data_IF_954986431227
#
_entry.id   IF_954986431227
#
_cell.length_a   1.000
_cell.length_b   1.000
_cell.length_c   1.000
_cell.angle_alpha   90.00
_cell.angle_beta   90.00
_cell.angle_gamma   90.00
#
_symmetry.space_group_name_H-M   'P 1'
#
loop_
_entity.id
_entity.type
_entity.pdbx_description
1 polymer ?
#
# COMPACT_ATOMS: atom_id res chain seq x y z
N UNK A 1 29.08 10.13 -5.08
CA UNK A 1 29.29 12.24 -4.09
C UNK A 1 27.93 12.28 -4.57
N UNK A 2 26.93 13.12 -3.96
CA UNK A 2 25.80 14.09 -3.57
C UNK A 2 26.37 15.39 -3.61
N UNK A 3 25.73 15.97 -4.18
CA UNK A 3 24.74 17.44 -3.13
C UNK A 3 23.31 17.38 -3.99
N UNK A 4 22.17 17.32 -3.89
CA UNK A 4 21.36 18.39 -3.14
C UNK A 4 21.49 19.98 -3.20
N UNK A 5 20.70 20.49 -4.05
CA UNK A 5 20.18 21.79 -4.28
C UNK A 5 18.96 21.76 -5.37
N UNK A 6 17.68 22.16 -4.83
CA UNK A 6 16.61 23.18 -5.03
C UNK A 6 15.75 23.51 -3.77
N UNK A 7 16.37 24.35 -2.84
CA UNK A 7 15.28 25.16 -1.77
C UNK A 7 14.78 26.35 -3.04
N UNK A 8 13.52 26.58 -2.91
CA UNK A 8 13.09 27.75 -3.19
C UNK A 8 12.15 28.06 -2.34
N UNK A 9 12.58 29.39 -1.68
CA UNK A 9 11.53 29.83 -0.56
C UNK A 9 10.96 30.96 -1.13
N UNK A 10 10.05 30.87 -0.86
CA UNK A 10 8.78 32.08 -1.26
C UNK A 10 7.95 32.90 -0.09
N UNK A 11 8.84 34.38 0.44
CA UNK A 11 8.26 34.74 1.72
C UNK A 11 6.79 35.73 1.07
N UNK A 12 6.24 36.09 1.39
CA UNK A 12 5.16 37.41 1.77
C UNK A 12 4.51 38.11 0.46
N UNK A 13 3.37 37.51 0.15
CA UNK A 13 2.53 38.39 -0.60
C UNK A 13 1.09 38.02 0.09
N UNK A 14 0.98 39.48 0.56
CA UNK A 14 -0.64 39.48 0.90
C UNK A 14 -2.07 39.05 0.23
N UNK A 15 -2.89 38.30 1.75
CA UNK A 15 -4.40 37.77 1.89
C UNK A 15 -4.84 39.10 1.30
N UNK A 16 -5.74 38.80 0.38
CA UNK A 16 -7.26 39.65 0.20
C UNK A 16 -8.10 38.83 0.90
N UNK A 17 -8.58 39.63 1.47
CA UNK A 17 -10.34 39.06 2.25
C UNK A 17 -11.33 39.40 0.74
N UNK A 18 -11.74 38.28 0.17
CA UNK A 18 -12.99 38.64 -0.37
C UNK A 18 -13.76 37.07 -0.25
N UNK A 19 -14.97 37.19 0.33
CA UNK A 19 -16.07 36.30 0.35
C UNK A 19 -16.67 36.46 -0.92
N UNK A 20 -17.75 35.48 -1.82
CA UNK A 20 -18.76 35.66 -2.01
C UNK A 20 -19.77 34.27 -1.71
N UNK A 21 -20.37 34.01 -1.05
CA UNK A 21 -21.41 33.10 -1.20
C UNK A 21 -21.80 32.75 -2.32
N UNK A 22 -22.86 31.56 -3.17
CA UNK A 22 -23.40 31.52 -4.03
C UNK A 22 -23.74 29.98 -4.37
N UNK A 23 -24.77 29.47 -4.22
CA UNK A 23 -25.33 28.05 -4.49
C UNK A 23 -24.98 27.33 -5.86
N UNK A 24 -24.77 25.65 -5.28
CA UNK A 24 -25.39 25.42 -6.71
C UNK A 24 -24.75 24.23 -7.78
N UNK A 25 -24.64 23.24 -7.39
CA UNK A 25 -23.98 21.95 -8.95
C UNK A 25 -23.88 21.21 -8.03
N UNK A 26 -24.45 19.71 -7.77
CA UNK A 26 -24.60 18.46 -7.38
C UNK A 26 -23.63 17.69 -8.59
N UNK A 27 -22.94 16.96 -8.68
CA UNK A 27 -22.40 15.96 -9.58
C UNK A 27 -21.03 15.44 -9.51
N UNK A 28 -20.83 14.48 -8.82
CA UNK A 28 -19.66 13.56 -8.49
C UNK A 28 -20.13 12.47 -7.47
N UNK A 29 -20.90 11.85 -7.63
CA UNK A 29 -21.30 10.61 -6.31
C UNK A 29 -20.52 9.85 -7.02
N UNK A 30 -19.35 9.60 -6.61
CA UNK A 30 -18.29 8.89 -6.63
C UNK A 30 -18.18 8.09 -4.96
N UNK A 31 -18.96 7.13 -5.06
CA UNK A 31 -18.70 6.30 -3.95
C UNK A 31 -17.32 5.54 -3.09
N UNK A 32 -16.29 6.70 -3.33
CA UNK A 32 -15.21 6.28 -2.90
C UNK A 32 -15.47 6.32 -1.46
N UNK A 33 -15.74 5.19 -0.79
CA UNK A 33 -15.33 4.54 0.61
C UNK A 33 -14.18 4.80 0.45
N UNK A 34 -13.63 5.82 1.74
CA UNK A 34 -12.35 5.96 2.06
C UNK A 34 -11.66 4.94 3.11
N UNK A 35 -11.80 3.78 2.97
CA UNK A 35 -10.96 3.18 3.56
C UNK A 35 -10.03 3.47 4.28
N UNK A 36 -9.56 3.99 5.30
CA UNK A 36 -8.20 4.16 5.54
C UNK A 36 -7.33 3.49 4.63
N UNK A 37 -6.48 3.72 3.90
CA UNK A 37 -5.46 3.02 2.93
C UNK A 37 -4.53 3.00 4.19
N UNK A 38 -3.62 2.02 4.44
CA UNK A 38 -2.58 1.45 4.67
C UNK A 38 -1.50 1.88 4.45
N UNK A 39 -0.61 2.89 5.73
CA UNK A 39 0.28 4.08 5.67
C UNK A 39 1.38 3.61 4.32
N UNK A 40 1.61 2.28 4.43
CA UNK A 40 2.56 2.12 3.38
C UNK A 40 2.24 2.15 1.80
N UNK A 41 0.66 1.99 1.30
CA UNK A 41 0.15 2.38 0.31
C UNK A 41 0.37 3.37 -0.08
N UNK A 42 -0.53 4.41 0.76
CA UNK A 42 0.23 6.10 0.69
C UNK A 42 1.14 6.40 0.49
N UNK A 43 2.28 5.86 1.21
CA UNK A 43 3.81 6.57 0.61
C UNK A 43 4.05 6.04 -0.45
N UNK A 44 3.68 4.99 -0.91
CA UNK A 44 3.99 4.36 -2.50
C UNK A 44 3.52 5.45 -3.68
N UNK A 45 2.29 6.12 -3.22
CA UNK A 45 1.57 6.63 -3.97
C UNK A 45 1.93 8.24 -4.01
N UNK A 46 2.36 8.88 -3.06
CA UNK A 46 2.60 10.33 -2.78
C UNK A 46 4.36 10.38 -3.13
N UNK A 47 5.00 9.19 -3.08
CA UNK A 47 6.58 9.76 -2.90
C UNK A 47 7.01 9.05 -3.87
N UNK A 48 6.79 8.08 -4.43
CA UNK A 48 6.67 6.85 -5.61
C UNK A 48 6.31 7.13 -6.67
N UNK A 49 4.96 7.86 -6.87
CA UNK A 49 4.00 7.48 -7.34
C UNK A 49 3.75 6.17 -8.29
N UNK A 50 3.34 5.20 -7.21
CA UNK A 50 3.30 3.84 -7.52
C UNK A 50 2.21 3.12 -6.60
N UNK A 51 2.48 1.98 -6.18
CA UNK A 51 1.90 1.18 -5.27
C UNK A 51 2.49 -0.08 -4.45
N UNK A 52 1.65 -0.45 -3.18
CA UNK A 52 2.68 -1.45 -2.88
C UNK A 52 2.09 -2.93 -4.10
N UNK A 53 3.46 -3.66 -3.66
CA UNK A 53 4.03 -4.84 -4.83
C UNK A 53 2.65 -5.53 -4.49
N UNK A 54 2.15 -6.05 -5.65
CA UNK A 54 1.10 -7.23 -6.21
C UNK A 54 2.16 -8.07 -6.87
N UNK A 55 1.82 -9.20 -6.19
CA UNK A 55 2.31 -10.66 -7.00
C UNK A 55 1.29 -11.47 -7.95
N UNK A 56 2.00 -11.54 -9.13
CA UNK A 56 0.59 -12.55 -9.85
C UNK A 56 0.90 -13.50 -10.56
N UNK A 57 2.51 -13.98 -10.07
CA UNK A 57 3.76 -15.00 -10.86
C UNK A 57 4.14 -15.39 -9.33
N UNK A 58 4.84 -16.91 -9.68
CA UNK A 58 6.12 -17.11 -8.85
C UNK A 58 7.38 -16.78 -9.39
N UNK A 59 7.81 -16.86 -10.18
CA UNK A 59 9.21 -15.46 -10.94
C UNK A 59 8.98 -14.16 -10.30
N UNK A 60 7.95 -13.67 -9.96
CA UNK A 60 7.42 -12.00 -9.43
C UNK A 60 7.97 -12.19 -7.81
N UNK A 61 7.06 -13.30 -7.45
CA UNK A 61 7.45 -13.57 -6.49
C UNK A 61 8.98 -14.12 -5.42
N UNK A 62 9.37 -14.69 -6.42
CA UNK A 62 11.08 -14.92 -6.41
C UNK A 62 11.92 -13.69 -6.30
N UNK A 63 11.45 -12.69 -7.37
CA UNK A 63 12.54 -11.59 -7.51
C UNK A 63 12.10 -10.79 -6.14
N UNK A 64 10.94 -10.57 -5.93
CA UNK A 64 10.82 -9.28 -4.65
C UNK A 64 11.34 -10.05 -2.99
N UNK A 65 11.24 -11.66 -2.71
CA UNK A 65 12.28 -12.27 -2.21
C UNK A 65 13.62 -11.80 -2.22
N UNK A 66 14.53 -11.86 -3.27
CA UNK A 66 15.67 -11.64 -3.16
C UNK A 66 16.03 -10.30 -3.00
N UNK A 67 14.91 -9.49 -3.60
CA UNK A 67 14.96 -7.67 -2.95
C UNK A 67 15.32 -7.59 -1.64
N UNK A 68 14.04 -8.14 -1.10
CA UNK A 68 13.89 -8.47 0.19
C UNK A 68 14.76 -8.78 1.41
N UNK A 69 15.70 -9.79 0.76
CA UNK A 69 16.80 -10.52 1.32
C UNK A 69 17.82 -9.41 1.25
N UNK A 70 18.07 -8.85 0.36
CA UNK A 70 18.84 -7.44 0.14
C UNK A 70 18.67 -6.70 0.89
N UNK A 71 17.83 -5.95 1.62
CA UNK A 71 17.96 -4.43 2.59
C UNK A 71 17.52 -4.78 3.41
N UNK A 72 16.62 -6.31 4.09
CA UNK A 72 16.12 -6.18 5.29
C UNK A 72 15.82 -7.79 5.81
N UNK A 73 16.15 -8.05 6.94
CA UNK A 73 15.88 -9.18 7.98
C UNK A 73 14.60 -9.44 8.18
N UNK A 74 13.84 -8.19 8.39
CA UNK A 74 12.16 -7.93 8.80
C UNK A 74 11.33 -8.38 7.30
N UNK A 75 10.54 -9.20 7.50
CA UNK A 75 9.53 -9.69 6.48
C UNK A 75 8.56 -8.08 5.89
N UNK A 76 8.92 -7.59 4.95
CA UNK A 76 8.73 -6.30 4.32
C UNK A 76 7.07 -6.92 4.21
N UNK A 77 6.16 -5.59 4.05
CA UNK A 77 4.57 -5.71 3.51
C UNK A 77 4.62 -6.01 1.86
N UNK A 78 4.09 -6.75 1.15
CA UNK A 78 3.22 -6.38 0.29
C UNK A 78 1.80 -5.98 0.05
N UNK A 79 0.94 -5.18 -0.89
CA UNK A 79 0.15 -5.09 -1.36
C UNK A 79 -1.76 -6.03 -1.03
N UNK A 80 -1.13 -7.59 -0.68
CA UNK A 80 -2.23 -8.32 -0.12
C UNK A 80 -2.67 -8.00 1.10
N UNK A 81 -4.12 -7.67 0.92
CA UNK A 81 -5.28 -7.57 2.41
C UNK A 81 -6.11 -8.56 2.05
N UNK A 82 -6.25 -9.46 3.64
CA UNK A 82 -7.06 -10.32 4.16
C UNK A 82 -8.35 -9.58 4.68
N UNK A 83 -9.58 -9.36 4.51
CA UNK A 83 -10.88 -8.86 5.07
C UNK A 83 -11.71 -9.35 4.94
N UNK A 84 -12.80 -9.12 5.70
CA UNK A 84 -13.77 -9.72 5.66
C UNK A 84 -15.04 -8.82 4.91
N UNK A 85 -15.21 -9.59 3.79
CA UNK A 85 -16.35 -8.29 2.68
C UNK A 85 -17.70 -9.26 2.43
N UNK A 86 -18.65 -8.79 2.25
CA UNK A 86 -20.12 -9.14 2.55
C UNK A 86 -20.13 -10.32 3.22
N UNK A 87 -19.64 -10.91 4.45
CA UNK A 87 -19.28 -11.89 5.23
C UNK A 87 -18.70 -13.15 4.82
N UNK A 88 -17.57 -12.53 3.99
CA UNK A 88 -16.54 -13.85 3.25
C UNK A 88 -15.40 -13.30 3.52
N UNK A 89 -14.47 -13.80 4.08
CA UNK A 89 -13.13 -13.49 4.85
C UNK A 89 -12.42 -13.64 2.80
N UNK A 90 -12.17 -12.71 2.18
CA UNK A 90 -10.97 -12.38 1.00
C UNK A 90 -9.85 -12.15 0.90
N UNK A 91 -9.01 -12.49 0.19
CA UNK A 91 -7.44 -11.52 0.02
C UNK A 91 -7.72 -11.00 -1.14
N UNK A 92 -7.40 -9.63 -1.04
CA UNK A 92 -7.16 -9.09 -2.63
C UNK A 92 -6.41 -7.58 -2.38
N UNK A 93 -5.71 -7.61 -3.76
CA UNK A 93 -4.37 -6.20 -3.87
C UNK A 93 -5.17 -5.60 -3.61
N UNK A 94 -4.27 -4.00 -3.03
CA UNK A 94 -4.83 -2.68 -2.70
C UNK A 94 -4.76 -1.62 -4.50
N UNK A 95 -3.97 -2.12 -4.79
CA UNK A 95 -3.93 -1.94 -6.73
C UNK A 95 -5.13 -2.08 -7.29
N UNK A 96 -5.92 -2.83 -7.20
CA UNK A 96 -7.05 -3.56 -7.58
C UNK A 96 -6.58 -4.65 -8.54
N UNK A 97 -4.86 -4.99 -8.44
CA UNK A 97 -5.14 -5.93 -9.39
C UNK A 97 -6.11 -7.35 -9.24
N UNK A 98 -6.12 -8.52 -10.43
CA UNK A 98 -6.37 -9.64 -10.44
C UNK A 98 -5.73 -10.49 -8.82
N UNK A 99 -6.66 -10.76 -8.04
CA UNK A 99 -5.96 -12.24 -7.48
C UNK A 99 -5.91 -13.85 -7.89
N UNK A 100 -4.49 -13.67 -8.90
CA UNK A 100 -4.62 -14.78 -9.54
C UNK A 100 -3.43 -15.61 -9.34
N UNK A 101 -3.06 -15.11 -7.98
CA UNK A 101 -1.50 -15.99 -7.44
C UNK A 101 -1.43 -15.50 -6.23
N UNK A 102 -1.14 -17.03 -5.46
CA UNK A 102 -0.99 -17.05 -3.95
C UNK A 102 0.58 -17.93 -3.32
N UNK A 103 0.98 -17.44 -2.92
CA UNK A 103 2.27 -17.73 -1.48
C UNK A 103 1.98 -17.94 -0.17
N UNK A 104 0.86 -18.59 0.23
CA UNK A 104 0.49 -18.77 1.67
C UNK A 104 1.48 -19.55 1.87
N UNK A 105 2.31 -19.17 3.30
CA UNK A 105 2.14 -20.19 4.46
C UNK A 105 1.41 -21.13 4.96
N UNK A 106 1.30 -22.41 5.31
CA UNK A 106 0.36 -23.32 6.10
C UNK A 106 -0.18 -22.20 7.45
N UNK A 107 -1.79 -22.61 6.94
CA UNK A 107 -2.46 -21.67 8.11
C UNK A 107 -2.36 -20.27 8.33
N UNK A 108 -2.25 -19.74 6.78
CA UNK A 108 -2.38 -18.31 6.79
C UNK A 108 -3.24 -18.34 5.13
N UNK A 109 -3.92 -17.19 4.78
CA UNK A 109 -4.06 -16.46 5.57
C UNK A 109 -4.74 -16.89 6.77
N UNK A 110 -5.17 -15.67 7.98
CA UNK A 110 -5.66 -15.95 9.12
C UNK A 110 -7.39 -15.21 8.38
N UNK A 111 -8.45 -15.86 9.32
CA UNK A 111 -10.08 -15.34 8.93
C UNK A 111 -10.51 -15.26 9.89
N UNK A 112 -10.05 -14.35 10.85
CA UNK A 112 -10.62 -13.67 12.22
C UNK A 112 -10.84 -12.01 12.34
N UNK A 113 -9.59 -11.48 11.46
CA UNK A 113 -9.56 -10.34 11.60
C UNK A 113 -8.85 -9.83 10.64
N UNK A 114 -9.20 -8.49 10.28
CA UNK A 114 -8.47 -7.79 9.07
C UNK A 114 -7.12 -7.69 9.18
N UNK A 115 -6.33 -8.11 8.15
CA UNK A 115 -4.67 -8.32 8.21
C UNK A 115 -3.96 -8.08 6.82
N UNK A 116 -2.74 -7.82 7.15
CA UNK A 116 -1.60 -6.99 6.12
C UNK A 116 -0.95 -8.28 5.55
N UNK A 117 0.20 -8.20 4.44
CA UNK A 117 0.24 -9.40 4.04
C UNK A 117 2.30 -9.39 4.57
N UNK A 118 2.87 -9.75 5.01
CA UNK A 118 4.50 -9.78 4.86
C UNK A 118 4.83 -10.73 4.13
N UNK A 119 5.27 -10.58 3.01
CA UNK A 119 6.58 -11.40 2.26
C UNK A 119 7.92 -11.96 2.81
N UNK A 120 8.05 -13.19 3.27
CA UNK A 120 9.18 -13.94 4.26
C UNK A 120 10.73 -13.61 3.14
N UNK A 121 11.38 -12.99 3.75
CA UNK A 121 12.60 -13.14 2.91
C UNK A 121 13.12 -14.15 3.00
N UNK A 122 13.19 -15.50 4.12
CA UNK A 122 14.15 -16.74 3.94
C UNK A 122 13.04 -17.87 3.21
N UNK A 123 11.50 -18.02 2.76
CA UNK A 123 11.19 -19.12 2.43
C UNK A 123 10.48 -18.56 1.28
N UNK A 124 10.10 -17.00 1.51
CA UNK A 124 8.89 -16.51 0.02
C UNK A 124 7.61 -16.52 0.36
N UNK A 125 7.57 -17.13 1.31
CA UNK A 125 5.91 -17.44 1.39
C UNK A 125 5.26 -16.12 2.39
N UNK A 126 3.95 -15.99 2.50
CA UNK A 126 2.85 -15.38 2.71
C UNK A 126 2.54 -15.65 4.21
N UNK A 127 2.62 -14.22 5.18
CA UNK A 127 2.25 -14.48 6.45
C UNK A 127 1.20 -13.04 6.62
N UNK A 128 0.09 -13.46 7.28
CA UNK A 128 -0.78 -12.46 7.84
C UNK A 128 -0.14 -12.42 8.65
N UNK A 129 -0.21 -10.56 8.58
CA UNK A 129 -0.06 -9.66 10.15
C UNK A 129 -1.14 -8.57 10.55
N UNK A 130 -1.31 -8.68 11.97
CA UNK A 130 -1.86 -6.99 12.10
C UNK A 130 -1.37 -5.86 11.46
N UNK A 131 -2.04 -5.30 10.92
CA UNK A 131 -1.80 -4.08 9.54
C UNK A 131 -0.89 -3.07 10.28
N UNK A 132 -0.74 -2.79 11.72
CA UNK A 132 -0.81 -1.26 12.63
C UNK A 132 0.68 -1.67 13.27
N UNK A 133 1.59 -2.95 12.74
CA UNK A 133 2.71 -3.37 13.10
C UNK A 133 3.60 -2.38 11.85
N UNK A 134 5.16 -1.45 12.53
CA UNK A 134 5.48 -1.29 11.71
C UNK A 134 6.69 -1.99 11.35
N UNK A 135 6.96 -2.24 9.80
CA UNK A 135 8.01 -3.15 8.84
C UNK A 135 8.46 -2.39 7.71
N UNK A 136 8.74 -2.58 7.03
CA UNK A 136 9.94 -2.36 5.52
C UNK A 136 8.27 -2.62 4.68
N UNK A 137 8.66 -2.29 3.69
CA UNK A 137 7.25 -2.21 2.56
C UNK A 137 7.66 -2.36 1.35
N UNK A 138 7.50 -3.09 0.45
CA UNK A 138 8.35 -2.81 -1.44
C UNK A 138 6.90 -2.24 -2.08
N UNK A 139 7.45 -0.87 -2.64
CA UNK A 139 6.63 -0.32 -3.82
C UNK A 139 6.80 -1.09 -5.29
N UNK A 140 6.22 -0.69 -6.46
CA UNK A 140 6.09 -0.78 -7.40
C UNK A 140 5.82 -0.10 -8.40
N UNK A 141 5.75 0.42 -9.81
CA UNK A 141 5.34 1.22 -10.70
C UNK A 141 5.36 0.85 -12.02
#
# INVERSE_FOLDING_TARGET
MWPCLLLALALLGTVPASHPGGQGGEGAQGSARCQPMPVPQRYCQDVYRGQLASVHSAARNQELQKLARTYTIIAPWIGAVTSCKAGRWESHWEDSSPWNYANWAPIHPGHIVTTCTTLSTRDGLWRSRFCLQLRPFICQY
#
